data_IF_488638540921
#
_entry.id   IF_488638540921
#
_cell.length_a   1.000
_cell.length_b   1.000
_cell.length_c   1.000
_cell.angle_alpha   90.00
_cell.angle_beta   90.00
_cell.angle_gamma   90.00
#
_symmetry.space_group_name_H-M   'P 1'
#
loop_
_entity.id
_entity.type
_entity.pdbx_description
1 polymer ?
#
# COMPACT_ATOMS: atom_id res chain seq x y z
N UNK A 1 -9.93 -14.18 20.22
CA UNK A 1 -8.18 -13.54 19.84
C UNK A 1 -7.80 -12.73 21.03
N UNK A 2 -6.32 -13.05 20.79
CA UNK A 2 -5.80 -12.09 21.58
C UNK A 2 -5.47 -11.30 20.14
N UNK A 3 -5.73 -10.03 20.41
CA UNK A 3 -4.50 -9.02 19.12
C UNK A 3 -2.90 -9.14 19.22
N UNK A 4 -2.48 -8.80 17.70
CA UNK A 4 -1.02 -8.75 17.87
C UNK A 4 -0.89 -7.36 18.63
N UNK A 5 0.72 -7.67 19.20
CA UNK A 5 0.32 -6.70 20.27
C UNK A 5 0.80 -5.16 19.56
N UNK A 6 0.21 -3.95 20.33
CA UNK A 6 0.75 -2.78 19.93
C UNK A 6 1.65 -2.17 18.28
N UNK A 7 1.20 -1.64 17.69
CA UNK A 7 2.15 -0.67 17.26
C UNK A 7 3.39 -0.12 17.29
N UNK A 8 3.93 -0.62 17.98
CA UNK A 8 5.77 -0.29 18.80
C UNK A 8 6.87 -0.06 17.18
N UNK A 9 6.88 -1.07 16.70
CA UNK A 9 8.00 -1.11 15.59
C UNK A 9 6.68 -1.12 14.17
N UNK A 10 7.29 -0.85 12.98
CA UNK A 10 7.02 -1.52 11.56
C UNK A 10 7.03 -2.41 11.64
N UNK A 11 6.00 -3.12 10.66
CA UNK A 11 5.65 -4.57 10.43
C UNK A 11 5.31 -4.52 8.69
N UNK A 12 5.43 -5.61 8.32
CA UNK A 12 5.45 -6.47 6.94
C UNK A 12 3.89 -7.40 7.02
N UNK A 13 3.05 -7.28 6.18
CA UNK A 13 2.19 -8.27 6.75
C UNK A 13 1.96 -8.94 5.24
N UNK A 14 2.23 -10.09 5.09
CA UNK A 14 2.58 -11.17 3.74
C UNK A 14 0.41 -12.03 4.02
N UNK A 15 -0.05 -11.36 2.95
CA UNK A 15 -1.40 -12.13 2.88
C UNK A 15 -1.65 -12.35 1.49
N UNK A 16 -1.07 -14.31 1.21
CA UNK A 16 -1.68 -14.82 0.40
C UNK A 16 -3.52 -14.97 0.02
N UNK A 17 -3.50 -14.36 -0.84
CA UNK A 17 -4.85 -14.63 -1.60
C UNK A 17 -5.10 -15.33 -2.65
N UNK A 18 -4.35 -15.77 -3.33
CA UNK A 18 -4.25 -17.70 -3.89
C UNK A 18 -3.19 -18.67 -3.45
N UNK A 19 -3.89 -19.78 -4.28
CA UNK A 19 -2.72 -20.83 -3.94
C UNK A 19 -2.31 -21.10 -5.66
N UNK A 20 -1.24 -21.34 -6.05
CA UNK A 20 -1.14 -21.79 -7.23
C UNK A 20 -1.29 -23.48 -7.17
N UNK A 21 -2.16 -24.07 -8.56
CA UNK A 21 -2.70 -25.34 -8.63
C UNK A 21 -1.81 -25.95 -9.65
N UNK A 22 -1.16 -27.20 -9.25
CA UNK A 22 -0.19 -27.86 -10.14
C UNK A 22 0.99 -27.68 -10.04
N UNK A 23 1.67 -28.38 -10.70
CA UNK A 23 3.84 -28.97 -11.12
C UNK A 23 3.93 -27.86 -12.01
N UNK A 24 3.77 -26.65 -11.79
CA UNK A 24 4.41 -24.94 -12.06
C UNK A 24 5.16 -24.14 -10.94
N UNK A 25 6.19 -24.97 -10.90
CA UNK A 25 7.33 -24.59 -10.03
C UNK A 25 8.18 -24.37 -11.60
N UNK A 26 7.98 -23.53 -12.18
CA UNK A 26 8.66 -23.37 -13.39
C UNK A 26 9.55 -21.81 -13.22
N UNK A 27 10.53 -21.16 -13.34
CA UNK A 27 10.74 -20.08 -12.95
C UNK A 27 10.87 -19.21 -13.39
N UNK A 28 10.34 -18.01 -12.31
CA UNK A 28 10.24 -16.60 -12.13
C UNK A 28 9.04 -15.85 -12.73
N UNK A 29 7.61 -16.61 -12.60
CA UNK A 29 6.56 -16.05 -12.01
C UNK A 29 6.03 -16.09 -10.67
N UNK A 30 5.77 -15.04 -10.16
CA UNK A 30 5.26 -15.09 -9.14
C UNK A 30 3.92 -16.24 -8.77
N UNK A 31 3.80 -17.48 -8.60
CA UNK A 31 2.81 -18.09 -9.21
C UNK A 31 1.51 -18.05 -8.23
N UNK A 32 1.87 -16.86 -6.92
CA UNK A 32 0.57 -16.33 -5.86
C UNK A 32 0.38 -14.93 -6.38
N UNK A 33 -0.81 -14.84 -5.79
CA UNK A 33 -1.68 -13.11 -5.52
C UNK A 33 -1.42 -13.02 -3.82
N UNK A 34 -0.57 -12.45 -3.78
CA UNK A 34 -0.02 -11.77 -2.37
C UNK A 34 -0.23 -10.58 -2.04
N UNK A 35 -1.14 -10.26 -1.39
CA UNK A 35 -1.34 -8.78 -0.38
C UNK A 35 -0.90 -8.35 0.52
N UNK A 36 0.24 -7.11 0.16
CA UNK A 36 1.02 -6.94 1.36
C UNK A 36 0.71 -5.98 2.28
N UNK A 37 0.63 -5.51 3.74
CA UNK A 37 0.10 -4.90 4.04
C UNK A 37 1.25 -4.03 4.63
N UNK A 38 1.64 -3.26 4.71
CA UNK A 38 2.66 -2.43 5.30
C UNK A 38 2.07 -1.07 6.88
N UNK A 39 2.56 -1.85 8.13
CA UNK A 39 2.50 -0.63 9.21
C UNK A 39 3.14 -0.16 9.38
N UNK A 40 3.14 1.34 9.65
CA UNK A 40 4.47 2.17 9.74
C UNK A 40 3.76 2.58 11.18
N UNK A 41 4.45 2.74 12.10
CA UNK A 41 4.42 3.20 13.77
C UNK A 41 4.42 5.06 13.44
N UNK A 42 3.38 5.52 13.38
CA UNK A 42 4.14 7.07 13.43
C UNK A 42 4.56 7.37 14.63
N UNK A 43 5.89 7.58 14.65
CA UNK A 43 6.87 8.98 15.70
C UNK A 43 5.95 9.50 16.22
N UNK A 44 5.59 8.82 17.31
CA UNK A 44 4.50 10.22 18.48
C UNK A 44 5.71 11.28 18.94
N UNK A 45 5.15 12.56 18.20
CA UNK A 45 6.21 13.79 18.25
C UNK A 45 5.96 13.63 20.19
N UNK A 46 7.05 14.04 20.68
CA UNK A 46 6.58 14.06 22.04
C UNK A 46 6.23 15.64 21.67
N UNK A 47 5.11 16.09 22.67
CA UNK A 47 5.12 17.30 22.98
C UNK A 47 5.76 17.55 24.09
N UNK A 48 7.04 17.98 24.52
CA UNK A 48 7.40 18.60 26.02
C UNK A 48 6.80 20.01 25.86
N UNK A 49 5.87 20.01 26.62
CA UNK A 49 5.01 20.94 27.27
C UNK A 49 5.76 21.02 28.32
N UNK A 50 6.92 22.09 28.07
CA UNK A 50 7.63 22.79 29.58
C UNK A 50 6.92 23.90 30.21
N UNK A 51 5.90 23.45 31.26
CA UNK A 51 4.92 24.69 31.69
C UNK A 51 6.14 25.28 32.92
N UNK A 52 5.89 26.62 32.56
CA UNK A 52 6.56 27.99 33.91
C UNK A 52 7.30 28.85 33.80
N UNK A 53 7.56 29.59 33.54
CA UNK A 53 8.44 30.67 33.95
C UNK A 53 7.57 32.20 33.64
N UNK A 54 6.85 32.50 34.33
CA UNK A 54 5.63 33.81 34.37
C UNK A 54 6.69 35.55 34.81
N UNK A 55 7.34 36.11 34.00
CA UNK A 55 7.88 37.28 34.52
C UNK A 55 7.11 38.08 33.68
N UNK A 56 6.44 39.03 33.99
CA UNK A 56 5.99 39.85 33.06
C UNK A 56 7.63 41.61 33.08
N UNK A 57 7.66 42.26 31.54
CA UNK A 57 7.93 43.67 31.79
C UNK A 57 7.47 44.11 30.76
N UNK A 58 7.59 45.30 30.61
CA UNK A 58 6.57 46.05 29.70
C UNK A 58 6.98 46.34 28.07
N UNK A 59 6.27 46.30 26.98
CA UNK A 59 6.63 47.90 26.71
C UNK A 59 7.75 47.14 24.83
N UNK A 60 6.81 46.67 24.05
CA UNK A 60 6.44 47.53 22.82
C UNK A 60 6.15 46.85 21.57
N UNK A 61 5.39 47.59 20.69
CA UNK A 61 4.34 46.63 19.17
C UNK A 61 5.41 46.15 18.42
N UNK A 62 5.76 44.90 18.74
CA UNK A 62 6.58 44.39 17.08
C UNK A 62 4.95 43.89 16.35
N UNK A 63 5.09 44.42 15.28
CA UNK A 63 4.46 44.64 13.98
C UNK A 63 4.65 42.96 13.53
N UNK A 64 3.61 42.02 14.27
CA UNK A 64 3.50 40.24 13.78
C UNK A 64 3.59 40.70 12.12
N UNK A 65 4.78 40.46 11.18
CA UNK A 65 4.78 40.28 10.22
C UNK A 65 3.78 38.41 9.90
N UNK A 66 3.14 38.17 9.72
CA UNK A 66 2.55 36.77 9.47
C UNK A 66 3.38 36.46 8.19
N UNK A 67 3.93 35.75 8.41
CA UNK A 67 4.33 34.64 7.20
C UNK A 67 3.17 34.36 6.43
N UNK A 68 3.36 34.54 5.44
CA UNK A 68 2.36 33.88 4.50
C UNK A 68 2.68 32.21 3.84
N UNK A 69 3.66 31.71 4.37
CA UNK A 69 3.88 30.21 4.58
C UNK A 69 3.26 29.59 5.67
N UNK A 70 2.60 28.61 5.52
CA UNK A 70 1.71 27.68 6.19
C UNK A 70 2.75 26.98 7.39
N UNK A 71 2.62 26.50 8.55
CA UNK A 71 3.79 26.15 9.47
C UNK A 71 3.69 24.61 9.56
N UNK A 72 3.09 23.65 8.79
CA UNK A 72 3.00 22.55 8.18
C UNK A 72 3.64 22.25 7.29
N UNK A 73 4.31 23.15 6.49
CA UNK A 73 5.13 23.36 5.23
C UNK A 73 3.72 22.92 3.78
N UNK A 74 4.10 24.23 2.53
CA UNK A 74 3.75 24.00 1.37
C UNK A 74 3.49 22.65 1.05
N UNK A 75 3.68 21.58 0.78
CA UNK A 75 3.25 20.42 0.00
C UNK A 75 2.40 19.74 1.05
N UNK A 76 2.33 19.40 2.37
CA UNK A 76 1.31 19.45 2.96
C UNK A 76 0.15 19.92 3.35
N UNK A 77 -0.44 21.69 3.27
CA UNK A 77 -0.86 22.29 3.00
C UNK A 77 -1.42 22.24 1.44
N UNK A 78 -1.01 22.16 0.52
CA UNK A 78 -1.53 21.54 -1.30
C UNK A 78 -2.13 20.27 -1.16
N UNK A 79 -1.74 19.03 -0.53
CA UNK A 79 -2.32 18.30 -0.22
C UNK A 79 -3.53 17.54 0.58
N UNK A 80 -3.70 18.92 1.53
CA UNK A 80 -4.97 18.61 2.25
C UNK A 80 -5.64 19.52 1.56
N UNK A 81 -5.17 20.39 0.85
CA UNK A 81 -6.30 21.56 0.01
C UNK A 81 -7.20 20.68 -1.33
N UNK A 82 -6.21 19.86 -2.19
CA UNK A 82 -6.95 18.65 -2.81
C UNK A 82 -7.72 17.64 -2.45
N UNK A 83 -7.24 17.28 -1.06
CA UNK A 83 -8.06 16.43 -0.67
C UNK A 83 -9.91 17.25 0.12
N UNK A 84 -9.35 18.17 0.29
CA UNK A 84 -10.75 18.69 0.81
C UNK A 84 -11.85 18.79 -0.19
N UNK A 85 -11.22 19.64 -1.34
CA UNK A 85 -11.72 19.70 -2.88
C UNK A 85 -12.20 18.47 -3.60
N UNK A 86 -11.28 17.63 -3.01
CA UNK A 86 -12.32 16.03 -3.55
C UNK A 86 -13.22 15.56 -2.91
N UNK A 87 -12.95 15.68 -1.18
CA UNK A 87 -14.20 15.36 -0.45
C UNK A 87 -15.54 16.58 -1.15
N UNK A 88 -15.21 17.76 -1.28
CA UNK A 88 -16.41 18.58 -1.67
C UNK A 88 -17.18 18.00 -3.01
N UNK A 89 -16.34 17.63 -3.42
CA UNK A 89 -16.84 16.80 -4.78
C UNK A 89 -17.65 15.30 -4.94
N UNK A 90 -17.60 14.79 -3.97
CA UNK A 90 -18.17 13.71 -3.23
C UNK A 90 -19.38 14.16 -2.65
N UNK A 91 -19.49 15.05 -2.06
CA UNK A 91 -20.66 15.76 -0.94
C UNK A 91 -21.21 16.39 -2.02
N UNK A 92 -21.25 17.22 -3.16
CA UNK A 92 -22.43 17.72 -4.08
C UNK A 92 -23.58 16.67 -4.27
N UNK A 93 -24.29 17.07 -4.31
CA UNK A 93 -26.23 17.07 -4.45
C UNK A 93 -26.42 16.34 -5.82
N UNK A 94 -25.20 16.50 -6.35
CA UNK A 94 -25.31 15.66 -8.00
C UNK A 94 -24.51 16.52 -9.36
N UNK A 95 -24.62 16.85 -10.31
CA UNK A 95 -24.02 17.06 -11.73
C UNK A 95 -22.60 16.45 -11.64
N UNK A 96 -21.58 17.59 -12.62
CA UNK A 96 -20.52 17.53 -13.02
C UNK A 96 -19.56 16.83 -11.54
N UNK A 97 -19.38 17.89 -10.80
CA UNK A 97 -18.61 17.34 -9.61
C UNK A 97 -18.76 15.96 -9.01
N UNK A 98 -20.01 15.48 -8.89
CA UNK A 98 -20.44 14.33 -8.20
C UNK A 98 -19.96 12.85 -9.27
N UNK A 99 -20.51 13.26 -10.38
CA UNK A 99 -19.88 12.60 -11.59
C UNK A 99 -18.40 12.33 -11.71
N UNK A 100 -17.67 13.63 -11.52
CA UNK A 100 -16.21 13.05 -11.55
C UNK A 100 -15.50 12.72 -10.55
N UNK A 101 -16.25 12.56 -8.94
CA UNK A 101 -15.55 11.81 -7.96
C UNK A 101 -16.04 10.74 -8.13
N UNK A 102 -17.08 10.34 -8.57
CA UNK A 102 -17.27 8.85 -9.06
C UNK A 102 -16.73 8.34 -10.38
N UNK A 103 -16.28 8.64 -11.41
CA UNK A 103 -15.29 8.83 -12.29
C UNK A 103 -13.82 8.57 -11.53
N UNK A 104 -13.45 9.18 -10.81
CA UNK A 104 -12.10 9.22 -10.27
C UNK A 104 -12.30 8.07 -9.43
N UNK A 105 -13.14 7.42 -7.86
CA UNK A 105 -13.59 6.70 -7.56
C UNK A 105 -13.08 5.18 -8.46
N UNK A 106 -13.68 5.00 -9.32
CA UNK A 106 -13.81 3.95 -10.17
C UNK A 106 -12.44 3.80 -11.21
N UNK A 107 -11.86 5.13 -11.23
CA UNK A 107 -10.14 5.07 -11.68
C UNK A 107 -9.12 4.02 -10.57
N UNK A 108 -9.68 4.49 -9.26
CA UNK A 108 -8.88 4.17 -8.44
C UNK A 108 -9.08 2.78 -7.85
N UNK A 109 -10.37 2.10 -8.41
CA UNK A 109 -10.85 0.96 -7.98
C UNK A 109 -10.65 0.21 -9.20
N UNK A 110 -9.78 0.51 -10.68
CA UNK A 110 -9.11 0.21 -11.06
C UNK A 110 -7.43 -0.72 -11.19
N UNK A 111 -6.94 0.37 -10.00
CA UNK A 111 -5.60 0.33 -10.13
C UNK A 111 -5.55 -0.73 -9.45
N UNK A 112 -4.36 -2.01 -9.75
CA UNK A 112 -4.17 -3.14 -9.55
C UNK A 112 -3.84 -3.00 -7.45
N UNK A 113 -3.92 -3.70 -6.70
CA UNK A 113 -3.62 -4.07 -5.49
C UNK A 113 -2.32 -3.72 -5.02
N UNK A 114 -1.49 -4.68 -6.00
CA UNK A 114 -0.30 -4.30 -6.02
C UNK A 114 0.43 -3.19 -6.02
N UNK A 115 0.06 -2.01 -6.71
CA UNK A 115 0.42 -0.88 -7.06
C UNK A 115 -0.01 -0.03 -5.43
N UNK A 116 -1.35 -0.40 -5.62
CA UNK A 116 -2.10 0.47 -4.15
C UNK A 116 -1.14 0.14 -3.05
N UNK A 117 -0.75 -0.77 -2.32
CA UNK A 117 0.12 -1.94 -1.47
C UNK A 117 1.27 -0.84 -1.38
N UNK A 118 2.12 -0.52 -2.82
CA UNK A 118 3.29 0.07 -2.33
C UNK A 118 3.33 1.28 -2.34
N UNK A 119 2.56 2.43 -2.93
CA UNK A 119 1.92 3.54 -2.73
C UNK A 119 1.81 3.76 -1.62
N UNK A 120 1.33 3.25 -1.00
CA UNK A 120 0.40 3.25 0.56
C UNK A 120 2.18 3.21 1.85
N UNK A 121 3.39 2.92 1.37
CA UNK A 121 4.22 2.57 1.80
C UNK A 121 5.07 3.97 1.97
N UNK A 122 5.48 4.36 3.11
CA UNK A 122 6.19 5.79 3.04
C UNK A 122 7.73 5.09 3.56
N UNK A 123 8.53 5.23 2.37
CA UNK A 123 9.86 4.58 2.90
C UNK A 123 10.70 6.10 4.16
N UNK A 124 10.07 6.91 4.53
CA UNK A 124 10.59 8.55 5.16
C UNK A 124 10.55 8.01 6.24
N UNK A 125 9.78 6.79 6.43
CA UNK A 125 9.11 6.60 8.24
C UNK A 125 9.71 5.37 8.34
N UNK A 126 10.65 4.40 7.52
CA UNK A 126 11.56 3.84 7.54
C UNK A 126 12.83 3.63 8.09
N UNK A 127 13.44 2.97 8.76
CA UNK A 127 14.96 3.21 9.20
C UNK A 127 15.70 3.72 8.13
N UNK A 128 16.61 4.85 7.74
CA UNK A 128 16.98 5.55 6.74
C UNK A 128 18.20 4.97 6.45
N UNK A 129 18.35 4.52 5.00
CA UNK A 129 19.43 3.67 4.52
C UNK A 129 20.66 4.60 4.38
N UNK A 130 20.72 5.57 4.32
CA UNK A 130 22.06 6.11 4.56
C UNK A 130 22.93 5.89 6.12
N UNK A 131 21.84 5.65 6.97
CA UNK A 131 22.78 5.26 7.99
C UNK A 131 23.26 4.04 8.42
N UNK A 132 22.36 2.82 7.63
CA UNK A 132 22.54 1.52 7.54
C UNK A 132 23.81 1.39 6.33
N UNK A 133 23.93 2.42 5.14
CA UNK A 133 25.25 2.19 4.33
C UNK A 133 26.45 2.80 5.30
N UNK A 134 26.53 3.37 6.10
CA UNK A 134 27.46 4.26 7.16
C UNK A 134 28.38 3.53 7.74
N UNK A 135 27.39 2.22 8.80
CA UNK A 135 27.76 1.40 9.76
C UNK A 135 28.09 -0.04 9.68
N UNK A 136 29.38 -0.30 9.03
CA UNK A 136 29.81 -1.58 9.49
C UNK A 136 30.85 -1.75 11.43
N UNK A 137 31.08 -0.02 11.16
CA UNK A 137 31.98 -0.41 12.92
C UNK A 137 31.22 0.93 14.17
N UNK A 138 30.66 1.66 13.80
CA UNK A 138 30.30 2.51 14.86
C UNK A 138 28.32 2.95 15.19
N UNK A 139 27.86 2.12 15.61
CA UNK A 139 26.61 2.55 16.28
C UNK A 139 26.08 1.62 17.25
N UNK A 140 25.99 1.32 18.33
CA UNK A 140 26.02 0.44 19.65
C UNK A 140 24.03 0.20 19.28
N UNK A 141 23.37 0.86 18.82
CA UNK A 141 21.94 0.79 18.50
C UNK A 141 21.99 -0.41 17.18
N UNK A 142 21.09 -1.14 17.57
CA UNK A 142 20.66 -2.78 17.20
C UNK A 142 20.15 -2.38 15.68
N UNK A 143 20.49 -2.72 14.64
CA UNK A 143 19.86 -2.58 13.25
C UNK A 143 18.14 -2.63 13.74
N UNK A 144 17.51 -1.91 13.22
CA UNK A 144 15.71 -1.88 12.93
C UNK A 144 15.43 -3.01 12.15
N UNK A 145 15.40 -4.38 12.97
CA UNK A 145 14.90 -5.66 12.02
C UNK A 145 13.68 -5.19 11.85
N UNK A 146 13.33 -5.18 10.51
CA UNK A 146 11.49 -5.49 9.97
C UNK A 146 10.80 -6.78 9.90
N UNK A 147 9.83 -7.00 11.04
CA UNK A 147 9.57 -8.65 10.49
C UNK A 147 8.40 -8.50 9.47
N UNK A 148 8.56 -9.90 8.69
CA UNK A 148 7.60 -10.19 7.41
C UNK A 148 6.86 -11.15 8.08
N UNK A 149 5.55 -10.42 8.47
CA UNK A 149 4.23 -11.56 9.47
C UNK A 149 4.07 -12.43 8.07
N UNK A 150 3.83 -13.71 8.47
CA UNK A 150 3.16 -14.45 7.30
C UNK A 150 2.83 -15.69 7.87
N UNK A 151 1.39 -16.44 7.47
CA UNK A 151 0.51 -17.63 7.90
C UNK A 151 1.33 -19.01 7.03
N UNK A 152 2.04 -19.69 8.73
CA UNK A 152 2.42 -20.58 8.12
C UNK A 152 2.47 -21.73 7.56
N UNK A 153 1.03 -21.99 7.96
CA UNK A 153 -0.03 -22.96 6.72
C UNK A 153 0.08 -22.64 5.23
N UNK A 154 0.25 -21.80 4.99
CA UNK A 154 0.35 -21.25 3.15
C UNK A 154 1.55 -20.64 2.84
N UNK A 155 2.35 -20.45 3.65
CA UNK A 155 4.09 -20.15 3.15
C UNK A 155 4.63 -20.37 4.20
N UNK A 156 6.24 -20.46 3.47
CA UNK A 156 7.71 -21.02 4.21
C UNK A 156 8.45 -19.69 4.68
N UNK A 157 9.15 -19.52 5.52
CA UNK A 157 9.59 -18.58 5.83
C UNK A 157 10.53 -17.79 4.11
N UNK A 158 11.35 -18.76 3.56
CA UNK A 158 12.07 -18.56 2.67
C UNK A 158 11.18 -18.39 1.17
N UNK A 159 9.80 -19.25 1.09
CA UNK A 159 9.05 -18.66 0.60
C UNK A 159 8.52 -17.19 0.62
N UNK A 160 8.47 -16.48 1.49
CA UNK A 160 7.54 -15.08 1.74
C UNK A 160 8.70 -13.94 1.34
N UNK A 161 9.89 -14.38 1.80
CA UNK A 161 10.80 -13.13 1.18
C UNK A 161 11.36 -13.70 0.09
N UNK A 162 11.18 -14.98 -0.60
CA UNK A 162 11.17 -14.53 -2.50
C UNK A 162 10.19 -14.00 -2.50
N UNK A 163 8.78 -14.18 -2.33
CA UNK A 163 7.95 -13.65 -3.09
C UNK A 163 7.77 -12.01 -3.19
N UNK A 164 8.25 -11.22 -1.52
CA UNK A 164 8.42 -10.13 -1.57
C UNK A 164 9.41 -9.85 -2.28
N UNK A 165 10.48 -10.31 -2.84
CA UNK A 165 11.48 -9.81 -3.24
C UNK A 165 11.53 -10.13 -5.03
N UNK A 166 10.62 -10.68 -5.34
CA UNK A 166 10.43 -11.24 -6.94
C UNK A 166 9.10 -10.08 -7.00
N UNK A 167 8.01 -9.71 -6.38
CA UNK A 167 7.36 -8.61 -6.01
C UNK A 167 8.01 -7.06 -6.51
N UNK A 168 8.51 -6.84 -5.55
CA UNK A 168 9.14 -5.48 -5.44
C UNK A 168 10.04 -5.42 -7.14
N UNK A 169 10.94 -6.49 -7.52
CA UNK A 169 11.58 -6.77 -8.61
C UNK A 169 10.72 -6.51 -10.08
N UNK A 170 9.95 -7.15 -9.63
CA UNK A 170 8.96 -7.03 -11.36
C UNK A 170 8.45 -5.66 -11.16
N UNK A 171 7.65 -5.35 -10.17
CA UNK A 171 7.00 -3.93 -10.22
C UNK A 171 7.73 -3.13 -10.52
N UNK A 172 9.37 -2.61 -9.74
CA UNK A 172 9.77 -1.77 -10.17
C UNK A 172 9.86 -0.83 -11.28
N UNK A 173 10.26 -1.56 -12.19
CA UNK A 173 10.54 -1.06 -13.81
C UNK A 173 9.21 -0.41 -14.52
N UNK A 174 8.39 -1.36 -14.05
CA UNK A 174 6.41 -1.30 -14.37
C UNK A 174 5.94 0.51 -14.15
N UNK A 175 6.74 0.84 -12.69
CA UNK A 175 6.60 1.70 -12.03
C UNK A 175 7.24 3.48 -12.52
N UNK A 176 8.65 2.86 -12.29
CA UNK A 176 9.49 3.84 -13.18
C UNK A 176 9.04 3.82 -14.31
N UNK A 177 8.89 3.39 -15.10
CA UNK A 177 8.14 3.90 -16.76
C UNK A 177 7.07 4.44 -16.39
N UNK A 178 6.51 4.03 -15.91
CA UNK A 178 4.68 5.03 -15.37
C UNK A 178 4.90 6.15 -15.02
N UNK A 179 5.97 6.44 -14.15
CA UNK A 179 7.04 7.54 -13.57
C UNK A 179 6.65 8.42 -15.04
N UNK A 180 7.71 8.09 -15.34
CA UNK A 180 7.97 9.04 -16.25
C UNK A 180 7.28 9.15 -17.91
N UNK A 181 6.25 8.40 -18.35
CA UNK A 181 5.09 8.72 -19.33
C UNK A 181 4.40 9.50 -18.63
N UNK A 182 3.86 9.65 -17.45
CA UNK A 182 2.60 10.30 -17.09
C UNK A 182 3.44 12.07 -16.92
N UNK A 183 4.98 11.77 -16.46
CA UNK A 183 5.45 13.49 -16.51
C UNK A 183 5.34 14.19 -17.71
N UNK A 184 5.68 13.23 -18.86
CA UNK A 184 5.81 13.72 -20.04
C UNK A 184 4.66 13.84 -20.90
N UNK A 185 3.41 13.63 -20.38
CA UNK A 185 1.90 13.82 -20.57
C UNK A 185 1.45 14.80 -20.43
N UNK A 186 2.33 14.95 -18.95
CA UNK A 186 1.19 16.59 -18.21
C UNK A 186 1.64 17.54 -18.96
N UNK A 187 2.25 17.79 -19.95
CA UNK A 187 2.31 19.42 -20.50
C UNK A 187 1.45 19.15 -21.48
N UNK A 188 1.37 18.25 -22.36
CA UNK A 188 0.16 18.10 -23.26
C UNK A 188 -1.12 18.59 -22.78
N UNK A 189 -1.66 18.18 -21.44
CA UNK A 189 -2.87 18.18 -20.84
C UNK A 189 -2.76 19.71 -20.61
N UNK A 190 -1.91 20.58 -20.33
CA UNK A 190 -1.69 21.46 -19.47
C UNK A 190 -2.86 22.66 -20.15
N UNK A 191 -2.67 23.04 -21.74
CA UNK A 191 -3.80 23.72 -21.84
C UNK A 191 -5.38 24.15 -21.70
N UNK A 192 -5.78 22.94 -21.51
CA UNK A 192 -7.33 22.30 -20.66
C UNK A 192 -7.57 23.58 -19.58
N UNK A 193 -6.40 24.08 -18.31
CA UNK A 193 -6.39 24.96 -18.00
C UNK A 193 -7.23 26.14 -17.70
N UNK A 194 -6.90 26.82 -19.32
CA UNK A 194 -7.57 27.92 -19.90
C UNK A 194 -9.20 28.48 -20.30
N UNK A 195 -9.71 27.37 -19.49
CA UNK A 195 -11.43 27.20 -19.82
C UNK A 195 -11.55 27.82 -18.02
N UNK A 196 -12.54 28.58 -17.18
CA UNK A 196 -12.16 29.09 -16.19
C UNK A 196 -13.54 28.40 -15.11
N UNK A 197 -14.00 27.44 -15.60
CA UNK A 197 -15.41 26.95 -15.11
C UNK A 197 -15.18 25.29 -14.74
N UNK A 198 -14.33 24.55 -15.22
CA UNK A 198 -13.69 23.02 -15.33
C UNK A 198 -12.26 22.92 -14.57
N UNK A 199 -12.14 22.74 -13.73
CA UNK A 199 -10.75 22.17 -13.17
C UNK A 199 -10.31 21.16 -14.85
N UNK A 200 -8.58 21.08 -15.21
CA UNK A 200 -8.23 20.74 -15.57
C UNK A 200 -7.83 19.40 -15.51
N UNK A 201 -8.87 18.57 -15.41
CA UNK A 201 -8.89 17.37 -14.86
C UNK A 201 -7.95 16.43 -15.57
N UNK A 202 -7.80 16.41 -17.15
CA UNK A 202 -6.59 15.68 -17.57
C UNK A 202 -5.55 15.89 -17.02
N UNK A 203 -4.90 17.14 -16.77
CA UNK A 203 -3.63 17.47 -16.49
C UNK A 203 -3.53 17.03 -14.74
N UNK A 204 -4.52 17.09 -13.99
CA UNK A 204 -4.58 16.58 -12.22
C UNK A 204 -4.57 15.19 -12.44
N UNK A 205 -5.19 14.63 -13.26
CA UNK A 205 -5.00 12.52 -13.80
C UNK A 205 -3.45 12.39 -13.95
N UNK A 206 -3.31 13.39 -14.93
CA UNK A 206 -1.41 12.79 -14.84
C UNK A 206 -0.33 13.12 -14.26
N UNK A 207 -0.64 14.28 -13.63
CA UNK A 207 -0.04 14.77 -12.54
C UNK A 207 -0.09 13.63 -11.26
N UNK A 208 -1.50 13.33 -10.90
CA UNK A 208 -1.81 12.54 -9.62
C UNK A 208 -1.40 10.81 -10.63
N UNK A 209 -1.65 10.46 -11.22
CA UNK A 209 -0.74 9.06 -12.13
C UNK A 209 0.53 9.17 -11.65
N UNK A 210 1.62 10.18 -12.30
CA UNK A 210 3.01 10.62 -12.13
C UNK A 210 3.03 10.34 -10.95
N UNK A 211 2.61 11.06 -9.43
CA UNK A 211 3.05 11.08 -8.67
C UNK A 211 3.08 9.63 -7.37
N UNK A 212 1.66 8.73 -8.48
CA UNK A 212 1.42 7.69 -7.88
C UNK A 212 2.22 6.34 -8.06
N UNK A 213 2.80 6.35 -9.31
CA UNK A 213 3.73 5.66 -10.13
C UNK A 213 5.38 6.01 -9.26
N UNK A 214 5.87 7.32 -9.00
CA UNK A 214 6.95 7.57 -8.51
C UNK A 214 6.74 6.82 -6.94
N UNK A 215 5.59 7.20 -5.91
CA UNK A 215 6.05 6.78 -4.52
C UNK A 215 6.19 5.04 -4.78
N UNK A 216 5.22 4.00 -5.70
CA UNK A 216 5.08 3.20 -5.73
C UNK A 216 6.96 2.32 -6.13
N UNK A 217 7.35 3.63 -6.81
CA UNK A 217 8.65 3.12 -7.45
C UNK A 217 9.86 3.42 -6.54
N UNK A 218 9.12 4.54 -5.55
CA UNK A 218 10.52 4.95 -4.29
C UNK A 218 10.43 3.93 -3.39
N UNK A 219 9.06 3.35 -3.14
CA UNK A 219 8.96 2.17 -1.96
C UNK A 219 9.59 0.74 -2.78
N UNK A 220 9.17 0.42 -4.00
CA UNK A 220 9.73 -0.87 -4.12
C UNK A 220 11.71 -0.50 -4.49
N UNK A 221 12.01 0.71 -4.84
CA UNK A 221 13.51 0.80 -4.44
C UNK A 221 13.61 0.59 -2.87
N UNK A 222 13.21 1.34 -1.95
CA UNK A 222 13.65 0.91 -0.50
C UNK A 222 13.40 -0.40 -0.29
N UNK A 223 12.22 -0.71 -0.67
CA UNK A 223 12.16 -2.59 0.10
C UNK A 223 13.20 -3.41 -0.65
N UNK A 224 13.04 -3.68 -1.88
CA UNK A 224 14.95 -3.92 -2.71
C UNK A 224 15.93 -3.92 -1.50
N UNK A 225 16.21 -2.23 -1.22
CA UNK A 225 17.17 -2.22 -0.48
C UNK A 225 17.19 -2.65 0.96
N UNK A 226 16.27 -3.17 1.71
CA UNK A 226 15.72 -3.94 2.51
C UNK A 226 15.96 -4.85 2.85
N UNK A 227 15.83 -5.53 1.56
CA UNK A 227 15.54 -7.30 1.50
C UNK A 227 17.24 -7.68 1.33
N UNK A 228 17.99 -6.49 0.01
CA UNK A 228 19.31 -6.85 0.19
C UNK A 228 20.53 -6.94 1.17
N UNK A 229 19.70 -5.98 1.96
CA UNK A 229 20.89 -5.56 3.48
C UNK A 229 20.22 -7.02 4.35
N UNK A 230 19.77 -7.71 4.58
CA UNK A 230 18.55 -8.98 5.50
C UNK A 230 18.44 -8.39 6.39
N UNK A 231 17.14 -6.89 6.22
CA UNK A 231 16.91 -6.32 7.56
C UNK A 231 15.11 -6.42 7.41
N UNK A 232 15.20 -7.60 6.43
CA UNK A 232 13.61 -8.30 6.83
C UNK A 232 14.12 -9.34 7.29
N UNK A 233 13.12 -10.32 8.10
CA UNK A 233 13.03 -11.21 8.61
C UNK A 233 11.63 -11.99 8.52
N UNK A 234 11.68 -13.09 8.40
CA UNK A 234 10.32 -13.51 8.49
C UNK A 234 9.95 -13.73 9.48
N UNK A 235 8.53 -13.99 10.04
CA UNK A 235 7.94 -14.18 11.64
C UNK A 235 6.84 -15.14 11.44
N UNK A 236 7.00 -16.05 11.79
CA UNK A 236 6.06 -16.82 11.44
C UNK A 236 4.55 -16.32 12.42
N UNK A 237 3.11 -15.95 11.82
CA UNK A 237 2.08 -15.62 12.73
C UNK A 237 0.83 -16.81 13.30
N UNK A 238 0.77 -17.56 14.07
CA UNK A 238 -0.35 -18.51 14.39
C UNK A 238 -1.85 -18.25 14.52
N UNK A 239 -1.86 -16.59 14.85
CA UNK A 239 -2.82 -15.47 14.89
C UNK A 239 -3.66 -15.85 13.53
N UNK A 240 -2.86 -15.33 12.54
CA UNK A 240 -2.65 -15.00 11.06
C UNK A 240 -3.43 -16.47 10.67
N UNK A 241 -2.71 -17.46 10.74
CA UNK A 241 -2.78 -19.10 10.49
C UNK A 241 -4.09 -19.33 11.11
N UNK A 242 -4.90 -19.38 11.97
CA UNK A 242 -5.97 -19.44 12.41
C UNK A 242 -7.44 -18.58 11.78
N UNK A 243 -6.85 -17.50 11.18
CA UNK A 243 -7.72 -17.10 10.25
C UNK A 243 -7.76 -17.75 8.69
N UNK A 244 -6.40 -17.74 8.54
CA UNK A 244 -7.12 -18.83 7.10
C UNK A 244 -7.53 -20.08 7.53
N UNK A 245 -7.54 -20.80 8.72
CA UNK A 245 -7.97 -22.25 8.78
C UNK A 245 -9.45 -21.72 8.93
N UNK A 246 -10.25 -20.86 9.73
CA UNK A 246 -11.45 -20.42 9.80
C UNK A 246 -12.02 -19.93 9.07
N UNK A 247 -11.45 -19.47 7.79
CA UNK A 247 -12.20 -18.47 6.37
C UNK A 247 -11.43 -19.30 5.38
N UNK A 248 -11.60 -20.91 5.47
CA UNK A 248 -10.82 -21.47 4.02
C UNK A 248 -12.03 -21.55 3.19
N UNK A 249 -11.36 -21.37 1.98
CA UNK A 249 -12.18 -21.54 1.07
C UNK A 249 -11.99 -22.93 0.56
N UNK A 250 -13.14 -24.21 0.83
CA UNK A 250 -12.69 -25.47 0.45
C UNK A 250 -12.35 -25.80 -1.00
N UNK A 251 -11.31 -26.30 -1.18
CA UNK A 251 -11.26 -27.22 -2.74
C UNK A 251 -13.10 -27.49 -3.57
N UNK A 252 -12.59 -26.71 -4.61
CA UNK A 252 -13.70 -27.71 -5.24
C UNK A 252 -13.68 -28.92 -5.46
N UNK A 253 -15.60 -30.19 -5.51
CA UNK A 253 -15.05 -31.31 -5.29
C UNK A 253 -14.40 -31.82 -6.35
N UNK A 254 -13.79 -33.06 -6.60
CA UNK A 254 -13.32 -33.83 -7.41
C UNK A 254 -14.52 -34.10 -8.32
N UNK A 255 -14.96 -33.57 -9.45
CA UNK A 255 -15.62 -33.94 -10.70
C UNK A 255 -14.57 -35.14 -11.58
N UNK A 256 -15.42 -36.49 -11.09
CA UNK A 256 -15.08 -37.61 -12.28
C UNK A 256 -14.68 -36.82 -13.42
N UNK A 257 -13.29 -36.73 -14.25
CA UNK A 257 -13.41 -36.32 -15.60
C UNK A 257 -13.96 -37.36 -16.36
N UNK A 258 -14.84 -37.36 -17.16
CA UNK A 258 -15.20 -37.81 -18.04
C UNK A 258 -14.57 -37.23 -19.45
N UNK A 259 -13.58 -37.86 -19.51
CA UNK A 259 -13.06 -37.70 -21.31
C UNK A 259 -12.98 -36.39 -22.31
N UNK A 260 -11.84 -36.24 -22.50
CA UNK A 260 -11.47 -35.24 -23.74
C UNK A 260 -11.07 -33.88 -23.69
N UNK A 261 -9.90 -33.41 -23.89
CA UNK A 261 -9.37 -32.26 -23.75
C UNK A 261 -10.09 -30.71 -24.03
N UNK A 262 -9.99 -30.37 -22.28
CA UNK A 262 -10.24 -28.97 -21.68
C UNK A 262 -9.50 -28.69 -21.23
N UNK A 263 -8.74 -27.20 -21.50
CA UNK A 263 -7.86 -26.56 -20.66
C UNK A 263 -7.84 -25.93 -19.74
N UNK A 264 -8.99 -25.87 -18.96
CA UNK A 264 -9.14 -25.14 -18.27
C UNK A 264 -9.36 -25.49 -16.49
N UNK A 265 -8.30 -25.97 -16.07
CA UNK A 265 -8.09 -26.02 -14.88
C UNK A 265 -7.77 -24.97 -14.07
N UNK A 266 -9.09 -24.31 -13.43
CA UNK A 266 -8.19 -23.19 -12.46
C UNK A 266 -7.18 -23.45 -11.94
N UNK A 267 -5.82 -22.49 -12.52
CA UNK A 267 -4.48 -22.41 -12.06
C UNK A 267 -4.14 -21.99 -10.95
N UNK A 268 -4.86 -21.35 -10.30
CA UNK A 268 -4.96 -20.80 -9.16
C UNK A 268 -6.46 -21.20 -8.11
N UNK A 269 -6.16 -21.55 -7.08
CA UNK A 269 -7.32 -21.68 -6.37
C UNK A 269 -7.28 -20.72 -5.16
N UNK A 270 -8.49 -19.99 -4.80
CA UNK A 270 -8.70 -18.75 -3.61
C UNK A 270 -8.79 -18.89 -2.22
N UNK A 271 -7.84 -18.35 -1.62
CA UNK A 271 -7.15 -18.90 0.02
C UNK A 271 -8.55 -17.95 0.70
N UNK A 272 -8.64 -16.80 0.46
CA UNK A 272 -9.27 -15.82 1.32
C UNK A 272 -10.73 -15.19 0.39
N UNK A 273 -11.90 -15.64 1.36
CA UNK A 273 -13.13 -14.70 0.68
C UNK A 273 -12.91 -13.28 1.55
N UNK A 274 -13.84 -12.81 0.98
CA UNK A 274 -14.75 -11.34 1.18
C UNK A 274 -14.88 -11.12 3.30
N UNK A 275 -15.47 -12.14 3.70
CA UNK A 275 -16.25 -12.90 4.97
C UNK A 275 -14.95 -12.67 5.87
N UNK A 276 -13.66 -12.67 5.50
CA UNK A 276 -12.12 -12.94 6.18
C UNK A 276 -11.95 -11.60 6.58
N UNK A 277 -12.29 -10.44 5.92
CA UNK A 277 -11.48 -9.31 5.94
C UNK A 277 -11.53 -8.81 7.21
N UNK A 278 -12.78 -8.40 7.80
CA UNK A 278 -13.06 -8.54 8.89
C UNK A 278 -12.26 -8.48 9.94
N UNK A 279 -12.41 -9.80 10.35
CA UNK A 279 -10.62 -10.80 11.01
C UNK A 279 -9.97 -10.47 10.54
N UNK A 280 -9.28 -10.38 9.97
CA UNK A 280 -8.00 -9.50 9.47
C UNK A 280 -7.80 -8.36 10.10
N UNK A 281 -8.68 -7.24 9.86
CA UNK A 281 -8.76 -6.22 9.87
C UNK A 281 -8.39 -5.81 11.59
N UNK A 282 -9.64 -6.72 12.61
CA UNK A 282 -9.28 -6.96 14.06
C UNK A 282 -8.07 -7.31 14.12
N UNK A 283 -7.47 -8.26 13.97
CA UNK A 283 -5.96 -8.67 13.92
C UNK A 283 -4.84 -7.85 14.27
N UNK A 284 -5.12 -6.99 12.72
CA UNK A 284 -4.11 -5.91 12.29
C UNK A 284 -4.40 -4.63 13.11
N UNK A 285 -5.17 -4.59 13.66
CA UNK A 285 -5.53 -3.33 14.74
C UNK A 285 -6.15 -2.16 13.94
N UNK A 286 -6.25 -2.73 12.50
CA UNK A 286 -6.94 -1.81 11.40
C UNK A 286 -8.20 -1.24 11.61
N UNK A 287 -8.53 -0.25 11.02
CA UNK A 287 -10.19 0.47 11.33
C UNK A 287 -10.59 0.44 10.63
N UNK A 288 -11.71 0.01 9.75
CA UNK A 288 -12.90 -0.54 9.25
C UNK A 288 -13.16 0.79 8.38
N UNK A 289 -13.07 2.15 8.66
CA UNK A 289 -12.77 3.00 8.09
C UNK A 289 -11.58 3.64 7.41
N UNK A 290 -10.45 2.65 7.22
CA UNK A 290 -8.88 3.26 6.77
C UNK A 290 -9.33 2.93 5.57
N UNK A 291 -8.05 3.27 4.51
CA UNK A 291 -7.51 3.26 2.97
C UNK A 291 -6.69 1.66 3.22
N UNK A 292 -6.42 1.03 3.99
CA UNK A 292 -6.03 -0.49 4.39
C UNK A 292 -7.23 -1.03 4.22
N UNK A 293 -8.40 -1.21 4.60
CA UNK A 293 -9.32 -1.63 4.98
C UNK A 293 -9.79 -1.85 3.31
N UNK A 294 -10.13 -0.83 3.16
CA UNK A 294 -11.27 -0.70 1.19
C UNK A 294 -9.85 -1.43 0.45
N UNK A 295 -8.62 -1.27 0.43
CA UNK A 295 -7.38 -1.60 -0.44
C UNK A 295 -7.39 -3.03 -0.55
N UNK A 296 -7.55 -3.97 1.10
CA UNK A 296 -7.64 -5.13 1.48
C UNK A 296 -9.06 -5.68 0.74
N UNK A 297 -10.20 -5.17 0.78
CA UNK A 297 -11.45 -5.44 0.17
C UNK A 297 -11.28 -5.77 -1.16
N UNK A 298 -10.57 -4.66 -1.53
CA UNK A 298 -9.75 -4.54 -3.36
C UNK A 298 -8.91 -5.87 -3.73
N UNK A 299 -8.52 -6.35 -2.91
CA UNK A 299 -7.35 -6.94 -3.36
C UNK A 299 -8.15 -8.53 -3.26
N UNK A 300 -9.11 -8.64 -2.24
CA UNK A 300 -9.48 -9.81 -2.05
C UNK A 300 -10.64 -9.77 -3.72
N UNK A 301 -11.21 -9.07 -3.32
CA UNK A 301 -12.05 -9.22 -5.12
C UNK A 301 -11.37 -9.13 -6.14
N UNK A 302 -10.17 -8.27 -6.42
CA UNK A 302 -9.42 -8.27 -7.51
C UNK A 302 -9.31 -10.02 -7.68
N UNK A 303 -8.02 -10.73 -6.28
CA UNK A 303 -7.50 -12.07 -6.38
C UNK A 303 -8.94 -12.85 -7.26
N UNK A 304 -10.23 -12.97 -6.72
CA UNK A 304 -11.36 -13.66 -6.80
C UNK A 304 -11.87 -13.31 -8.60
N UNK A 305 -11.98 -12.36 -8.48
CA UNK A 305 -12.05 -12.11 -10.35
C UNK A 305 -11.01 -12.57 -11.59
N UNK A 306 -9.62 -12.48 -10.79
CA UNK A 306 -8.46 -13.16 -11.51
C UNK A 306 -8.52 -14.38 -11.67
N UNK A 307 -8.73 -15.11 -10.86
CA UNK A 307 -9.03 -16.25 -10.25
C UNK A 307 -10.56 -17.20 -11.24
N UNK A 308 -11.18 -16.78 -11.14
CA UNK A 308 -12.42 -16.80 -12.44
C UNK A 308 -12.26 -16.67 -13.84
N UNK A 309 -11.73 -15.63 -14.20
CA UNK A 309 -11.19 -15.57 -15.09
C UNK A 309 -10.00 -15.88 -15.49
N UNK A 310 -9.32 -17.09 -15.46
CA UNK A 310 -7.87 -17.57 -15.61
C UNK A 310 -6.38 -16.67 -15.91
N UNK A 311 -6.71 -15.24 -15.85
CA UNK A 311 -5.92 -14.40 -15.70
C UNK A 311 -5.00 -14.26 -14.61
N UNK A 312 -4.41 -15.15 -14.20
CA UNK A 312 -3.48 -15.13 -13.08
C UNK A 312 -1.71 -14.87 -13.44
N UNK A 313 -1.79 -13.84 -14.52
CA UNK A 313 -0.81 -12.90 -14.59
C UNK A 313 -0.18 -11.17 -13.81
N UNK A 314 0.58 -11.24 -13.52
CA UNK A 314 0.83 -9.95 -12.81
C UNK A 314 1.28 -8.72 -13.48
#
# INVERSE_FOLDING_TARGET
>A
MVALPALKKIRIVALPLTRPSGTMLSSGQLGRLTYYQFQISAKQKQASASEKGQVAVDGEAEVEKKGWLPEEGVTNWVSKKAADIWAGFGKAKGGWKLKTFQLGEKMVDRLEFEELALKSFDPSMGPSITQLKRSPVLDKKKPTIIPLIYPPSQLTPSAALSELSAYTGHRMPRHRRGFFFWMAVAPLTAPFMLIPIVPNLPFFFCVWRSWSHYRAYKSSQYLHSLLEHRLIVPEASDELDQVYQTHSIPPPPLQPSSTAFDTDVPRHALLLDRDAVPAILSLLSLKTESTAAADLYRAVEQARVRVSSGRAQL
#
